data_IF_174272001712
#
_entry.id   IF_174272001712
#
_cell.length_a   1.000
_cell.length_b   1.000
_cell.length_c   1.000
_cell.angle_alpha   90.00
_cell.angle_beta   90.00
_cell.angle_gamma   90.00
#
_symmetry.space_group_name_H-M   'P 1'
#
loop_
_entity.id
_entity.type
_entity.pdbx_description
1 polymer ?
#
# COMPACT_ATOMS: atom_id res chain seq x y z
N UNK A 1 10.00 14.94 3.67
CA UNK A 1 9.80 13.67 3.16
C UNK A 1 10.53 12.67 2.01
N UNK A 2 10.97 13.54 0.87
CA UNK A 2 12.20 12.89 0.15
C UNK A 2 13.62 12.48 1.07
N UNK A 3 13.95 12.82 2.17
CA UNK A 3 15.21 13.06 3.02
C UNK A 3 15.03 11.67 3.76
N UNK A 4 13.27 11.48 4.45
CA UNK A 4 13.36 10.44 5.02
C UNK A 4 12.72 9.20 4.58
N UNK A 5 12.19 9.27 3.59
CA UNK A 5 12.41 7.81 2.81
C UNK A 5 13.67 7.52 2.20
N UNK A 6 14.35 8.17 1.59
CA UNK A 6 15.78 7.72 1.67
C UNK A 6 16.67 7.45 2.43
N UNK A 7 16.87 8.51 3.73
CA UNK A 7 17.82 8.07 5.18
C UNK A 7 17.00 6.78 5.94
N UNK A 8 15.81 6.92 6.15
CA UNK A 8 15.00 6.36 7.12
C UNK A 8 14.71 4.82 6.24
N UNK A 9 13.75 5.09 5.28
CA UNK A 9 12.78 4.13 5.17
C UNK A 9 14.04 2.81 3.76
N UNK A 10 14.88 3.29 2.81
CA UNK A 10 15.40 2.75 1.97
C UNK A 10 16.99 2.62 1.86
N UNK A 11 17.44 2.44 3.84
CA UNK A 11 18.33 2.49 3.75
C UNK A 11 18.86 0.86 3.41
N UNK A 12 20.44 0.96 3.30
CA UNK A 12 20.82 -0.75 3.40
C UNK A 12 20.18 -1.63 4.49
N UNK A 13 20.65 -0.86 5.96
CA UNK A 13 20.12 -1.33 6.71
C UNK A 13 18.86 -2.32 6.64
N UNK A 14 17.64 -1.62 6.07
CA UNK A 14 16.09 -1.82 6.11
C UNK A 14 15.98 -2.90 5.02
N UNK A 15 16.98 -2.24 3.91
CA UNK A 15 16.95 -3.45 3.00
C UNK A 15 17.14 -4.69 2.98
N UNK A 16 18.42 -4.64 3.97
CA UNK A 16 18.85 -6.01 4.74
C UNK A 16 17.69 -6.58 5.66
N UNK A 17 17.24 -6.18 6.42
CA UNK A 17 16.21 -6.83 7.45
C UNK A 17 14.96 -6.76 6.82
N UNK A 18 14.75 -6.94 5.19
CA UNK A 18 14.00 -6.93 4.56
C UNK A 18 14.04 -8.34 3.55
N UNK A 19 15.52 -8.86 3.36
CA UNK A 19 15.34 -10.03 2.76
C UNK A 19 15.10 -11.46 3.40
N UNK A 20 14.50 -11.77 4.29
CA UNK A 20 14.03 -12.39 4.82
C UNK A 20 12.64 -12.53 3.62
N UNK A 21 11.26 -11.32 3.43
CA UNK A 21 10.61 -11.05 2.23
C UNK A 21 10.69 -11.60 1.30
N UNK A 22 11.96 -11.37 0.78
CA UNK A 22 12.47 -11.51 -0.35
C UNK A 22 12.92 -13.15 -0.44
N UNK A 23 13.22 -13.42 0.31
CA UNK A 23 13.64 -15.10 0.26
C UNK A 23 12.10 -16.04 0.19
N UNK A 24 11.02 -15.54 1.24
CA UNK A 24 9.40 -16.06 1.17
C UNK A 24 8.65 -16.21 -0.13
N UNK A 25 9.20 -15.25 -0.67
CA UNK A 25 8.50 -14.82 -1.84
C UNK A 25 8.96 -15.17 -2.96
N UNK A 26 10.47 -15.47 -3.03
CA UNK A 26 10.88 -16.08 -4.43
C UNK A 26 10.78 -18.04 -4.14
N UNK A 27 10.66 -18.33 -2.84
CA UNK A 27 10.29 -19.83 -2.60
C UNK A 27 8.88 -20.30 -2.91
N UNK A 28 7.69 -18.95 -2.90
CA UNK A 28 6.46 -19.13 -3.42
C UNK A 28 6.58 -18.77 -4.58
N UNK A 29 7.66 -18.15 -5.30
CA UNK A 29 7.47 -18.22 -7.05
C UNK A 29 7.86 -19.53 -7.35
N UNK A 30 9.16 -20.11 -6.69
CA UNK A 30 9.65 -21.11 -6.94
C UNK A 30 8.44 -22.75 -7.08
N UNK A 31 7.89 -22.50 -6.15
CA UNK A 31 6.88 -23.66 -5.64
C UNK A 31 6.11 -23.43 -6.69
N UNK A 32 5.41 -21.73 -7.19
CA UNK A 32 4.30 -22.03 -8.28
C UNK A 32 4.65 -22.38 -9.45
N UNK A 33 5.79 -22.07 -9.68
CA UNK A 33 6.60 -22.40 -11.77
C UNK A 33 6.93 -23.95 -11.15
N UNK A 34 7.44 -24.34 -9.87
CA UNK A 34 7.66 -26.08 -10.21
C UNK A 34 6.36 -26.78 -10.26
N UNK A 35 5.08 -26.22 -9.64
CA UNK A 35 3.60 -27.30 -9.75
C UNK A 35 3.55 -26.96 -10.74
N UNK A 36 3.93 -25.95 -12.27
CA UNK A 36 3.31 -26.12 -13.61
C UNK A 36 3.79 -27.88 -14.19
N UNK A 37 2.92 -28.39 -14.65
CA UNK A 37 2.79 -29.43 -15.29
C UNK A 37 3.88 -29.53 -16.69
N UNK A 38 5.25 -30.49 -17.01
CA UNK A 38 5.99 -30.11 -18.02
C UNK A 38 5.15 -29.91 -19.31
N UNK A 39 5.80 -28.93 -19.78
CA UNK A 39 5.34 -28.17 -21.65
C UNK A 39 4.64 -27.34 -21.31
N UNK A 40 3.45 -27.14 -20.21
CA UNK A 40 2.67 -26.40 -20.49
C UNK A 40 3.25 -24.86 -20.27
N UNK A 41 2.80 -23.90 -21.10
CA UNK A 41 2.99 -22.68 -20.99
C UNK A 41 2.89 -21.70 -19.88
N UNK A 42 3.66 -21.47 -18.97
CA UNK A 42 3.46 -20.34 -17.74
C UNK A 42 3.79 -19.12 -18.26
N UNK A 43 2.06 -18.16 -17.08
CA UNK A 43 2.48 -17.34 -17.76
C UNK A 43 3.50 -16.56 -16.36
N UNK A 44 4.89 -16.21 -17.10
CA UNK A 44 5.67 -14.99 -16.06
C UNK A 44 5.18 -13.90 -15.66
N UNK A 45 4.17 -13.05 -16.91
CA UNK A 45 4.28 -11.56 -16.61
C UNK A 45 3.28 -11.69 -14.95
N UNK A 46 1.88 -12.59 -14.80
CA UNK A 46 1.20 -12.56 -13.83
C UNK A 46 2.13 -13.33 -12.42
N UNK A 47 3.19 -14.16 -12.44
CA UNK A 47 3.72 -14.66 -11.46
C UNK A 47 4.69 -14.42 -11.24
N UNK A 48 5.39 -13.04 -11.83
CA UNK A 48 5.91 -11.73 -11.48
C UNK A 48 5.40 -10.98 -10.81
N UNK A 49 4.20 -10.68 -11.45
CA UNK A 49 3.76 -9.12 -10.62
C UNK A 49 3.28 -9.68 -9.50
N UNK A 50 2.52 -10.97 -9.10
CA UNK A 50 2.34 -11.73 -7.90
C UNK A 50 3.22 -11.69 -7.02
N UNK A 51 4.50 -11.68 -7.31
CA UNK A 51 6.25 -12.03 -6.35
C UNK A 51 6.23 -10.16 -5.97
N UNK A 52 6.48 -9.73 -7.15
CA UNK A 52 6.36 -7.94 -6.90
C UNK A 52 5.62 -7.52 -5.74
N UNK A 53 4.54 -8.13 -5.57
CA UNK A 53 3.19 -7.46 -5.15
C UNK A 53 3.56 -7.90 -3.69
N UNK A 54 3.59 -9.51 -3.64
CA UNK A 54 4.10 -10.25 -2.29
C UNK A 54 5.47 -9.70 -1.71
N UNK A 55 6.20 -8.72 -2.31
CA UNK A 55 7.35 -8.53 -1.49
C UNK A 55 7.31 -6.79 -1.28
N UNK A 56 6.76 -5.99 -2.35
CA UNK A 56 6.18 -4.86 -1.24
C UNK A 56 5.10 -4.79 -0.72
N UNK A 57 3.75 -5.64 -0.50
CA UNK A 57 2.96 -5.28 0.43
C UNK A 57 3.84 -6.33 1.86
N UNK A 58 4.39 -7.23 1.46
CA UNK A 58 5.45 -7.53 2.97
C UNK A 58 6.27 -6.86 3.45
N UNK A 59 7.52 -6.17 2.96
CA UNK A 59 7.99 -4.91 3.41
C UNK A 59 7.57 -3.68 3.73
N UNK A 60 6.68 -3.49 3.13
CA UNK A 60 5.55 -2.08 3.40
C UNK A 60 4.53 -2.12 4.48
N UNK A 61 4.04 -3.22 4.27
CA UNK A 61 2.72 -3.91 5.50
C UNK A 61 3.56 -4.83 6.51
N UNK A 62 4.31 -5.81 5.90
CA UNK A 62 4.69 -7.09 7.12
C UNK A 62 3.64 -8.07 6.67
N UNK A 63 3.53 -8.85 7.59
CA UNK A 63 3.14 -10.70 7.59
C UNK A 63 1.52 -9.80 7.86
N UNK A 64 1.03 -8.55 8.05
CA UNK A 64 -0.67 -8.26 8.14
C UNK A 64 -0.84 -8.18 6.61
N UNK A 65 -0.09 -7.93 5.27
CA UNK A 65 -0.48 -7.97 3.50
C UNK A 65 -0.50 -9.01 3.41
N UNK A 66 -1.68 -9.70 2.79
CA UNK A 66 -2.48 -10.62 2.40
C UNK A 66 -2.84 -11.72 3.41
N UNK A 67 -3.12 -11.73 4.82
CA UNK A 67 -3.38 -12.11 6.03
C UNK A 67 -5.26 -12.16 5.64
N UNK A 68 -5.62 -12.93 6.05
CA UNK A 68 -7.19 -13.74 6.43
C UNK A 68 -8.34 -11.97 6.89
N UNK A 69 -7.01 -11.53 7.67
CA UNK A 69 -7.73 -10.22 8.70
C UNK A 69 -8.02 -9.44 7.64
N UNK A 70 -7.24 -9.24 6.83
CA UNK A 70 -7.40 -8.27 5.82
C UNK A 70 -7.88 -8.53 4.39
N UNK A 71 -8.02 -9.40 3.72
CA UNK A 71 -8.20 -10.19 2.55
C UNK A 71 -9.98 -10.08 2.42
N UNK A 72 -10.59 -9.77 3.28
CA UNK A 72 -11.99 -9.47 3.68
C UNK A 72 -12.16 -8.40 4.16
N UNK A 73 -11.51 -7.08 4.22
CA UNK A 73 -11.51 -5.96 5.11
C UNK A 73 -13.04 -5.24 5.00
N UNK A 74 -13.47 -5.13 6.21
CA UNK A 74 -14.99 -4.26 6.29
C UNK A 74 -15.08 -3.38 5.39
N UNK A 75 -14.90 -2.85 4.33
CA UNK A 75 -15.31 -2.48 3.12
C UNK A 75 -15.99 -2.94 1.87
N UNK A 76 -15.84 -4.74 1.67
CA UNK A 76 -15.70 -5.80 1.00
C UNK A 76 -15.44 -6.01 -0.13
N UNK A 77 -13.60 -5.86 -0.03
CA UNK A 77 -12.84 -6.18 -1.22
C UNK A 77 -11.70 -6.50 -0.44
N UNK A 78 -10.67 -6.95 -1.07
CA UNK A 78 -9.19 -6.86 -0.68
C UNK A 78 -8.63 -5.56 -0.98
N UNK A 79 -7.11 -5.28 -0.07
CA UNK A 79 -6.10 -4.09 -0.49
C UNK A 79 -5.83 -3.90 -1.56
N UNK A 80 -5.53 -4.91 -2.51
CA UNK A 80 -5.37 -5.12 -3.77
C UNK A 80 -6.08 -4.37 -4.63
N UNK A 81 -7.82 -5.11 -4.70
CA UNK A 81 -8.96 -4.28 -5.20
C UNK A 81 -8.86 -3.28 -4.78
N UNK A 82 -8.69 -2.69 -3.81
CA UNK A 82 -9.00 -1.01 -3.27
C UNK A 82 -7.60 -0.06 -3.70
N UNK A 83 -6.30 -0.90 -4.27
CA UNK A 83 -5.47 -0.14 -4.76
C UNK A 83 -5.27 0.03 -6.05
N UNK A 84 -6.33 -1.51 -6.99
CA UNK A 84 -6.51 -1.34 -8.17
C UNK A 84 -7.49 -0.02 -8.81
N UNK A 85 -8.79 -0.06 -7.82
CA UNK A 85 -9.46 0.96 -8.21
C UNK A 85 -9.05 2.41 -7.37
N UNK A 86 -8.27 2.51 -6.60
CA UNK A 86 -6.99 3.84 -6.69
C UNK A 86 -6.18 4.24 -7.97
N UNK A 87 -5.72 3.11 -8.12
CA UNK A 87 -4.81 3.72 -9.69
C UNK A 87 -5.69 3.92 -10.58
N UNK A 88 -6.77 3.19 -10.62
CA UNK A 88 -7.34 3.26 -11.71
C UNK A 88 -8.28 4.53 -12.30
N UNK A 89 -8.56 5.32 -11.05
CA UNK A 89 -9.27 6.56 -10.57
C UNK A 89 -8.30 7.36 -11.38
N UNK A 90 -6.72 7.64 -10.26
CA UNK A 90 -5.47 7.98 -10.65
C UNK A 90 -5.37 8.31 -12.21
N UNK A 91 -5.49 7.18 -12.75
CA UNK A 91 -5.17 7.27 -14.17
C UNK A 91 -6.28 7.64 -14.86
N UNK A 92 -7.88 8.15 -14.53
CA UNK A 92 -8.69 8.53 -15.09
C UNK A 92 -8.91 9.79 -15.08
N UNK A 93 -9.11 10.31 -16.07
CA UNK A 93 -9.33 11.85 -16.50
C UNK A 93 -10.67 11.93 -16.52
N UNK A 94 -10.98 13.51 -15.72
CA UNK A 94 -11.86 13.88 -15.31
C UNK A 94 -12.37 15.41 -16.08
N UNK A 95 -13.59 15.88 -16.42
CA UNK A 95 -13.53 17.06 -16.84
C UNK A 95 -13.37 18.09 -16.28
N UNK A 96 -13.40 17.83 -15.27
CA UNK A 96 -12.89 19.16 -14.48
C UNK A 96 -11.49 19.22 -14.51
N UNK A 97 -10.50 18.51 -14.41
CA UNK A 97 -9.20 18.45 -14.86
C UNK A 97 -8.85 19.33 -16.28
N UNK A 98 -10.25 19.46 -17.23
CA UNK A 98 -9.64 20.50 -18.44
C UNK A 98 -10.54 21.00 -18.16
N UNK A 99 -11.42 21.46 -17.55
CA UNK A 99 -11.89 22.64 -17.78
C UNK A 99 -12.40 23.01 -16.15
N UNK A 100 -11.36 23.45 -15.21
CA UNK A 100 -11.84 23.64 -13.88
C UNK A 100 -12.35 24.77 -13.52
N UNK A 101 -12.50 26.13 -14.45
CA UNK A 101 -13.83 27.21 -14.13
C UNK A 101 -15.22 26.80 -14.50
N UNK A 102 -15.22 25.69 -15.58
CA UNK A 102 -16.45 25.52 -15.87
C UNK A 102 -17.59 24.90 -14.60
N UNK A 103 -18.43 25.30 -14.35
CA UNK A 103 -19.35 24.84 -13.41
C UNK A 103 -20.54 23.40 -14.20
N UNK A 104 -20.52 23.08 -15.83
CA UNK A 104 -20.41 22.20 -16.55
C UNK A 104 -19.79 21.44 -16.78
N UNK A 105 -18.65 21.43 -16.23
CA UNK A 105 -17.54 20.14 -16.22
C UNK A 105 -17.71 19.63 -14.56
N UNK A 106 -17.92 20.57 -13.61
CA UNK A 106 -18.32 19.64 -11.98
C UNK A 106 -19.80 19.43 -12.23
N UNK A 107 -20.49 19.65 -13.01
CA UNK A 107 -21.97 19.37 -13.07
C UNK A 107 -22.24 17.85 -13.82
N UNK A 108 -21.27 17.65 -15.49
CA UNK A 108 -21.47 16.42 -15.68
C UNK A 108 -20.09 15.36 -15.09
N UNK A 109 -19.25 15.91 -14.00
CA UNK A 109 -18.56 14.96 -13.36
C UNK A 109 -19.57 14.60 -12.77
N UNK A 110 -20.28 14.94 -11.82
CA UNK A 110 -21.49 14.77 -10.69
C UNK A 110 -22.59 13.88 -11.71
N UNK A 111 -23.24 13.99 -12.54
CA UNK A 111 -23.44 13.03 -12.92
C UNK A 111 -23.22 11.62 -13.99
N UNK A 112 -22.06 11.71 -14.50
CA UNK A 112 -20.78 10.84 -14.71
C UNK A 112 -20.68 9.49 -13.47
N UNK A 113 -21.02 10.26 -12.38
CA UNK A 113 -20.74 9.62 -10.90
C UNK A 113 -19.46 9.77 -10.64
N UNK A 114 -18.49 10.31 -11.34
CA UNK A 114 -16.67 9.86 -11.48
C UNK A 114 -16.35 10.41 -9.85
N UNK A 115 -17.28 11.89 -9.45
CA UNK A 115 -17.06 12.43 -8.18
C UNK A 115 -17.50 11.73 -7.16
N UNK A 116 -18.26 10.79 -7.30
CA UNK A 116 -18.77 9.39 -6.45
C UNK A 116 -18.16 8.58 -6.27
N UNK A 117 -17.51 8.22 -7.29
CA UNK A 117 -16.82 7.13 -7.12
C UNK A 117 -15.36 7.08 -6.89
N UNK A 118 -14.83 8.48 -7.11
CA UNK A 118 -13.47 9.16 -6.42
C UNK A 118 -13.92 9.02 -4.28
N UNK A 119 -14.45 9.65 -4.34
CA UNK A 119 -14.97 9.88 -2.72
C UNK A 119 -15.21 8.33 -2.63
N UNK A 120 -15.70 7.33 -3.11
CA UNK A 120 -15.28 6.03 -2.55
C UNK A 120 -14.66 5.71 -1.91
N UNK A 121 -13.51 5.61 -3.50
CA UNK A 121 -11.98 4.70 -3.32
C UNK A 121 -10.92 5.43 -2.62
N UNK A 122 -11.62 7.08 -2.41
CA UNK A 122 -10.43 7.89 -1.39
C UNK A 122 -10.80 7.00 -0.34
N UNK A 123 -12.16 7.28 0.51
CA UNK A 123 -12.24 6.77 2.06
C UNK A 123 -11.97 5.08 1.94
N UNK A 124 -11.96 4.06 0.92
CA UNK A 124 -12.40 2.75 1.29
C UNK A 124 -10.43 2.91 1.41
N UNK A 125 -9.29 3.74 0.35
CA UNK A 125 -7.98 3.61 1.09
C UNK A 125 -7.72 4.23 2.25
N UNK A 126 -8.36 5.40 2.11
CA UNK A 126 -7.86 6.15 3.37
C UNK A 126 -8.32 5.16 5.25
N UNK A 127 -9.20 4.61 5.00
CA UNK A 127 -9.68 3.50 5.83
C UNK A 127 -8.76 2.52 6.10
N UNK A 128 -8.47 1.67 4.79
CA UNK A 128 -7.17 0.41 4.97
C UNK A 128 -6.06 1.64 5.66
N UNK A 129 -5.85 2.19 5.11
CA UNK A 129 -4.15 3.30 5.90
C UNK A 129 -4.20 3.58 7.40
N UNK A 130 -5.46 3.67 7.47
CA UNK A 130 -5.62 3.94 8.96
C UNK A 130 -5.65 3.00 9.67
N UNK A 131 -6.33 1.63 9.43
CA UNK A 131 -6.36 0.95 10.21
C UNK A 131 -4.85 0.06 10.23
N UNK A 132 -4.36 0.03 8.94
CA UNK A 132 -2.99 -0.03 9.27
C UNK A 132 -1.91 0.47 9.86
N UNK A 133 -1.83 2.13 10.07
CA UNK A 133 -1.22 2.50 10.62
C UNK A 133 -1.72 2.37 12.95
N UNK A 134 -2.95 2.50 12.50
CA UNK A 134 -3.49 1.49 13.85
C UNK A 134 -2.82 0.39 15.00
N UNK A 135 -2.87 -0.62 13.72
CA UNK A 135 -1.93 -1.88 14.47
C UNK A 135 -0.51 -1.63 14.50
N UNK A 136 0.31 -0.87 14.01
CA UNK A 136 1.11 -0.72 14.21
C UNK A 136 1.73 0.11 15.23
N UNK A 137 0.37 1.17 15.44
CA UNK A 137 0.45 1.96 16.96
C UNK A 137 0.55 1.23 18.57
N UNK A 138 -0.01 -0.15 18.22
CA UNK A 138 -0.45 -1.03 19.32
C UNK A 138 0.59 -1.22 19.94
N UNK A 139 1.00 -0.93 20.98
CA UNK A 139 2.48 -1.62 21.80
C UNK A 139 2.79 -2.82 22.20
N UNK A 140 1.76 -4.05 22.10
CA UNK A 140 2.56 -5.23 22.36
C UNK A 140 2.71 -6.24 20.95
N UNK A 141 2.86 -5.09 20.03
CA UNK A 141 2.90 -5.88 18.58
C UNK A 141 4.26 -6.48 18.30
N UNK A 142 5.27 -5.65 19.04
CA UNK A 142 6.53 -5.65 18.56
C UNK A 142 7.40 -6.54 19.42
N UNK A 143 6.74 -6.78 21.10
CA UNK A 143 6.97 -7.79 22.25
C UNK A 143 6.32 -9.12 21.87
N UNK A 144 5.33 -9.22 21.18
CA UNK A 144 5.18 -10.51 20.74
C UNK A 144 6.33 -11.11 19.33
N UNK A 145 7.34 -10.65 19.31
CA UNK A 145 8.26 -10.84 18.62
C UNK A 145 7.96 -10.80 16.72
N UNK A 146 7.25 -9.92 16.64
CA UNK A 146 7.13 -9.24 14.94
C UNK A 146 7.75 -8.66 14.40
N UNK A 147 8.24 -8.66 13.43
CA UNK A 147 9.32 -8.02 12.73
C UNK A 147 9.12 -6.93 11.79
N UNK A 148 9.66 -6.07 12.39
CA UNK A 148 9.74 -4.26 11.94
C UNK A 148 9.40 -4.20 10.25
N UNK A 149 8.78 -3.63 10.34
CA UNK A 149 8.34 -3.71 8.63
C UNK A 149 8.43 -1.95 8.36
N UNK A 150 8.06 -1.56 7.19
CA UNK A 150 8.48 -0.09 6.86
C UNK A 150 7.45 0.95 7.58
N UNK A 151 5.97 0.51 8.07
CA UNK A 151 5.12 1.72 8.83
C UNK A 151 5.43 1.15 10.07
N UNK A 152 5.85 0.29 11.07
CA UNK A 152 6.88 0.35 12.27
C UNK A 152 7.83 1.56 12.55
N UNK A 153 8.64 1.73 11.08
CA UNK A 153 9.49 2.67 10.71
C UNK A 153 8.80 4.09 11.14
N UNK A 154 8.19 4.22 10.17
CA UNK A 154 7.39 5.64 9.80
C UNK A 154 6.83 6.45 11.41
N UNK A 155 6.11 5.19 12.24
CA UNK A 155 5.12 5.18 13.56
C UNK A 155 6.48 5.78 14.02
N UNK A 156 7.57 5.40 14.59
CA UNK A 156 8.85 5.87 15.22
C UNK A 156 8.89 7.05 15.02
N UNK A 157 9.60 7.70 13.96
CA UNK A 157 9.82 8.70 13.70
C UNK A 157 8.55 9.81 13.43
N UNK A 158 7.51 9.31 13.48
CA UNK A 158 6.25 10.30 13.70
C UNK A 158 5.99 10.41 15.08
N UNK A 159 6.53 9.51 15.99
CA UNK A 159 6.65 9.47 17.86
C UNK A 159 7.76 10.66 18.08
N UNK A 160 8.77 10.27 17.08
CA UNK A 160 9.82 11.15 17.73
C UNK A 160 9.69 12.95 17.57
N UNK A 161 8.60 13.07 16.06
CA UNK A 161 8.77 14.53 15.57
C UNK A 161 7.67 14.99 16.25
N UNK A 162 6.93 14.65 16.77
CA UNK A 162 5.63 14.85 17.23
C UNK A 162 5.40 16.26 17.54
N UNK A 163 6.74 17.18 18.37
CA UNK A 163 6.70 18.30 18.82
C UNK A 163 7.45 19.36 17.88
N UNK A 164 8.00 19.00 16.43
CA UNK A 164 8.41 19.84 15.68
C UNK A 164 6.83 20.54 14.93
N UNK A 165 7.54 21.52 14.30
CA UNK A 165 6.96 22.16 13.80
C UNK A 165 7.02 21.66 12.28
N UNK A 166 7.75 20.78 11.61
CA UNK A 166 7.56 20.21 10.49
C UNK A 166 7.35 18.44 10.77
N UNK A 167 7.25 18.24 11.50
CA UNK A 167 7.19 16.62 11.95
C UNK A 167 6.29 15.88 10.94
N UNK A 168 6.21 15.05 10.60
CA UNK A 168 5.92 13.14 10.26
C UNK A 168 4.48 14.06 10.78
N UNK A 169 3.30 13.26 9.98
CA UNK A 169 1.74 13.41 10.25
C UNK A 169 1.42 12.19 9.81
N UNK A 170 0.20 11.16 10.35
CA UNK A 170 -0.47 10.30 9.94
C UNK A 170 -0.54 10.36 8.28
N UNK A 171 -1.51 11.53 7.83
CA UNK A 171 -1.24 12.18 6.63
C UNK A 171 0.09 11.86 5.30
N UNK A 172 0.93 12.32 6.22
CA UNK A 172 2.50 11.89 5.23
C UNK A 172 2.55 10.32 5.31
N UNK A 173 2.13 9.62 6.21
CA UNK A 173 2.88 8.38 6.52
C UNK A 173 1.42 7.35 5.09
N UNK A 174 0.39 7.89 5.56
CA UNK A 174 -0.96 7.22 4.04
C UNK A 174 -0.12 7.69 2.68
N UNK A 175 0.15 8.92 2.73
CA UNK A 175 0.93 9.39 1.18
C UNK A 175 2.11 8.59 1.07
N UNK A 176 2.53 8.26 1.69
CA UNK A 176 4.00 7.09 1.18
C UNK A 176 3.56 6.11 0.85
N UNK A 177 2.50 5.67 2.01
CA UNK A 177 1.93 4.10 1.31
C UNK A 177 1.31 4.13 -0.02
N UNK A 178 0.16 4.98 -0.38
CA UNK A 178 0.05 5.24 -1.51
C UNK A 178 0.68 5.13 -2.89
N UNK A 179 2.20 5.46 -2.57
CA UNK A 179 3.32 6.20 -3.55
C UNK A 179 3.74 4.09 -3.33
N UNK A 180 3.54 3.51 -2.54
CA UNK A 180 4.43 2.94 -2.63
C UNK A 180 3.85 0.94 -2.98
N UNK A 181 2.81 1.06 -2.33
CA UNK A 181 1.88 0.07 -2.42
C UNK A 181 1.07 0.09 -3.93
#
# INVERSE_FOLDING_TARGET
MRKLLVIELTSIRRVQSFAYARAAEVARLVDTLAASPAGVPVDLSSALYTFSDGVIGTVAFGKVYGSAAWSSWEWGASFQEAMDETMQVLGSFSFEDFFPSSALARWADALTGAAGRRRRVFHRIDGFFDAVIDKHLEPERLSAGVQEDMVDAMVMVWREQKDEAFGLTRDHIKAILLIIG
#
